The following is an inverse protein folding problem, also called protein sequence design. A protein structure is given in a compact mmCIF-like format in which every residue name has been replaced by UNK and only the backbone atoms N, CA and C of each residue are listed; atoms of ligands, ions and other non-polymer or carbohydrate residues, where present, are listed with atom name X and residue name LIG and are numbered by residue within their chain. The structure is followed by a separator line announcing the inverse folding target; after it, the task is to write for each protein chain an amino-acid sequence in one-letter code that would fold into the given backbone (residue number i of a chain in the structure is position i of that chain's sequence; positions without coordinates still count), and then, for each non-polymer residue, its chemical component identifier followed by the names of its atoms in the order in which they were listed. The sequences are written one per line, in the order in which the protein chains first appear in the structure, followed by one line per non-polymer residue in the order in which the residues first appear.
data_IF_757426688986
#
_entry.id   IF_757426688986
#
_cell.length_a   1.000
_cell.length_b   1.000
_cell.length_c   1.000
_cell.angle_alpha   90.00
_cell.angle_beta   90.00
_cell.angle_gamma   90.00
#
_symmetry.space_group_name_H-M   'P 1'
#
loop_
_entity.id
_entity.type
_entity.pdbx_description
1 polymer ?
#
# COMPACT_ATOMS: atom_id res chain seq x y z
N UNK A 1 0.25 -22.27 13.89
CA UNK A 1 0.07 -20.48 14.09
C UNK A 1 1.58 -19.77 13.35
N UNK A 2 0.94 -19.31 12.04
CA UNK A 2 1.80 -18.43 10.93
C UNK A 2 1.48 -17.80 10.59
N UNK A 3 1.48 -17.16 11.88
CA UNK A 3 0.88 -15.65 11.79
C UNK A 3 1.92 -14.30 11.40
N UNK A 4 2.03 -14.01 10.31
CA UNK A 4 2.87 -12.14 10.72
C UNK A 4 3.83 -12.36 10.04
N UNK A 5 4.97 -13.01 9.50
CA UNK A 5 6.15 -12.62 8.78
C UNK A 5 6.07 -12.03 7.78
N UNK A 6 4.90 -11.33 7.60
CA UNK A 6 5.37 -9.94 6.77
C UNK A 6 5.46 -8.39 7.86
N UNK A 7 5.04 -9.18 8.76
CA UNK A 7 5.48 -7.60 10.13
C UNK A 7 7.01 -7.50 9.88
N UNK A 8 7.84 -8.48 9.89
CA UNK A 8 9.14 -8.69 10.36
C UNK A 8 9.95 -7.90 9.23
N UNK A 9 9.40 -8.01 7.88
CA UNK A 9 9.66 -7.37 6.64
C UNK A 9 10.04 -5.86 6.68
N UNK A 10 11.17 -5.90 6.48
CA UNK A 10 11.98 -3.87 5.99
C UNK A 10 10.87 -3.15 5.01
N UNK A 11 10.56 -2.41 5.13
CA UNK A 11 10.11 -2.05 4.12
C UNK A 11 11.15 -1.28 2.98
N UNK A 12 10.86 -1.93 1.70
CA UNK A 12 12.05 -1.19 0.44
C UNK A 12 11.74 0.38 0.12
N UNK A 13 10.49 1.15 0.53
CA UNK A 13 10.63 2.27 0.11
C UNK A 13 8.98 2.56 1.00
N UNK A 14 9.16 4.09 1.08
CA UNK A 14 8.07 4.53 1.30
C UNK A 14 7.14 5.64 0.52
N UNK A 15 5.67 5.40 -0.17
CA UNK A 15 5.20 5.79 -0.84
C UNK A 15 3.95 6.37 -0.62
N UNK A 16 3.47 7.74 -1.28
CA UNK A 16 2.75 8.92 -0.28
C UNK A 16 1.17 8.45 -1.25
N UNK A 17 0.11 8.46 -0.72
CA UNK A 17 -1.12 8.45 -1.61
C UNK A 17 -1.36 9.45 -2.38
N UNK A 18 -1.80 9.45 -3.81
CA UNK A 18 -2.16 10.68 -3.99
C UNK A 18 -3.54 10.96 -4.79
N UNK A 19 -3.63 9.73 -5.11
CA UNK A 19 -5.12 9.83 -5.70
C UNK A 19 -5.48 8.18 -5.34
N UNK A 20 -6.88 7.94 -4.43
CA UNK A 20 -7.15 6.82 -4.60
C UNK A 20 -8.41 6.51 -5.59
N UNK A 21 -8.33 6.76 -6.51
CA UNK A 21 -9.48 6.54 -7.46
C UNK A 21 -9.95 5.76 -8.52
N UNK A 22 -10.41 4.68 -7.34
CA UNK A 22 -11.07 3.68 -7.37
C UNK A 22 -12.88 3.78 -7.37
N UNK A 23 -13.22 4.24 -9.04
CA UNK A 23 -14.36 4.50 -9.02
C UNK A 23 -15.58 3.32 -9.05
N UNK A 24 -14.92 2.11 -8.10
CA UNK A 24 -15.66 1.04 -7.67
C UNK A 24 -15.17 0.51 -6.72
N UNK A 25 -15.44 0.85 -5.34
CA UNK A 25 -15.86 0.58 -4.30
C UNK A 25 -14.29 0.73 -3.35
N UNK A 26 -14.52 0.75 -1.75
CA UNK A 26 -13.83 0.02 -0.59
C UNK A 26 -12.15 0.84 -0.80
N UNK A 27 -12.26 1.17 -1.76
CA UNK A 27 -10.02 1.49 -0.77
C UNK A 27 -10.14 3.01 0.14
N UNK A 28 -11.04 3.76 0.12
CA UNK A 28 -11.40 4.32 1.27
C UNK A 28 -11.00 4.59 2.66
N UNK A 29 -11.71 2.95 2.93
CA UNK A 29 -11.11 2.68 4.03
C UNK A 29 -9.30 2.06 4.89
N UNK A 30 -8.98 1.78 3.69
CA UNK A 30 -7.69 1.14 3.27
C UNK A 30 -6.50 1.90 3.35
N UNK A 31 -6.61 2.69 2.23
CA UNK A 31 -5.78 3.95 2.02
C UNK A 31 -6.43 5.71 2.24
N UNK A 32 -5.34 6.47 2.82
CA UNK A 32 -6.10 7.57 2.91
C UNK A 32 -4.70 8.50 2.16
N UNK A 33 -5.49 9.36 1.43
CA UNK A 33 -5.09 10.38 0.61
C UNK A 33 -3.91 11.41 0.82
N UNK A 34 -2.66 11.59 0.98
CA UNK A 34 -1.68 12.48 1.47
C UNK A 34 -1.03 11.70 2.93
N UNK A 35 -1.04 10.57 3.14
CA UNK A 35 -0.44 9.65 4.16
C UNK A 35 0.34 8.59 3.20
N UNK A 36 1.34 8.33 4.18
CA UNK A 36 2.69 7.34 3.75
C UNK A 36 2.34 6.12 3.92
N UNK A 37 2.87 5.15 2.98
CA UNK A 37 2.63 4.02 3.47
C UNK A 37 3.49 3.43 2.80
N UNK A 38 4.05 2.26 4.08
CA UNK A 38 5.37 0.94 3.83
C UNK A 38 5.25 -0.12 2.45
N UNK A 39 5.82 0.40 1.77
CA UNK A 39 6.35 -0.92 0.41
C UNK A 39 7.21 -2.08 0.97
N UNK A 40 6.04 -3.05 0.75
CA UNK A 40 6.73 -4.52 1.53
C UNK A 40 7.57 -4.61 -0.15
N UNK A 41 6.88 -4.70 -1.68
CA UNK A 41 7.30 -5.53 -2.48
C UNK A 41 6.51 -4.88 -3.83
N UNK A 42 7.43 -4.48 -5.10
CA UNK A 42 7.14 -4.07 -5.96
C UNK A 42 6.88 -4.88 -7.19
N UNK A 43 5.82 -4.30 -8.22
CA UNK A 43 5.50 -5.50 -9.45
C UNK A 43 5.66 -4.59 -10.66
N UNK A 44 5.83 -4.79 -11.36
CA UNK A 44 6.12 -3.66 -12.75
C UNK A 44 4.89 -2.98 -12.73
N UNK A 45 3.47 -3.47 -12.59
CA UNK A 45 2.51 -1.93 -12.20
C UNK A 45 1.99 -1.77 -11.23
N UNK A 46 2.53 -2.80 -10.21
CA UNK A 46 1.36 -3.16 -8.86
C UNK A 46 2.68 -2.26 -7.49
N UNK A 47 2.56 -1.74 -6.48
CA UNK A 47 2.92 -1.67 -5.07
C UNK A 47 2.07 -2.61 -4.17
N UNK A 48 2.91 -3.30 -3.52
CA UNK A 48 2.21 -4.10 -2.09
C UNK A 48 2.62 -3.52 -1.00
N UNK A 49 1.57 -2.72 -0.21
CA UNK A 49 1.51 -1.81 0.78
C UNK A 49 1.21 -2.30 1.69
N UNK A 50 1.19 -2.11 3.00
CA UNK A 50 0.39 -2.32 4.45
C UNK A 50 -0.42 -1.09 4.28
N UNK A 51 -1.58 -1.76 4.14
CA UNK A 51 -2.69 -1.17 4.04
C UNK A 51 -2.88 -0.46 6.24
N UNK A 52 -4.35 0.31 6.18
CA UNK A 52 -4.37 0.80 7.65
C UNK A 52 -4.75 -0.48 7.94
N UNK A 53 -5.51 -1.54 7.51
CA UNK A 53 -6.02 -2.59 8.27
C UNK A 53 -4.74 -3.16 9.29
N UNK A 54 -3.53 -3.06 8.36
CA UNK A 54 -2.42 -3.93 8.78
C UNK A 54 -1.86 -5.54 7.81
N UNK A 55 -3.04 -4.81 6.78
CA UNK A 55 -2.75 -5.52 5.96
C UNK A 55 -1.95 -5.70 4.19
N UNK A 56 -1.54 -7.00 3.94
CA UNK A 56 -0.76 -6.07 2.53
C UNK A 56 -1.59 -6.52 1.61
N UNK A 57 -1.67 -4.70 0.90
CA UNK A 57 -2.88 -4.65 -0.51
C UNK A 57 -2.02 -4.51 -1.76
N UNK A 58 -2.50 -4.92 -2.58
CA UNK A 58 -1.73 -4.76 -4.13
C UNK A 58 -2.45 -3.31 -4.94
N UNK A 59 -2.28 -2.61 -4.72
CA UNK A 59 -2.19 -1.06 -5.51
C UNK A 59 -1.26 -0.71 -6.88
N UNK A 60 -2.06 -0.05 -7.55
CA UNK A 60 -1.18 0.24 -8.86
C UNK A 60 -0.81 1.45 -8.54
N UNK A 61 0.76 1.52 -8.87
CA UNK A 61 1.66 2.70 -8.61
C UNK A 61 1.12 3.84 -9.42
N UNK A 62 0.31 4.40 -10.26
CA UNK A 62 0.09 5.39 -10.52
C UNK A 62 -1.15 6.55 -9.44
N UNK A 63 -1.63 5.87 -8.28
CA UNK A 63 -1.73 6.15 -6.90
C UNK A 63 -0.98 6.73 -5.75
N UNK A 64 0.19 6.32 -6.52
CA UNK A 64 1.00 6.49 -5.29
C UNK A 64 2.06 7.31 -5.55
N UNK A 65 2.73 8.33 -4.57
CA UNK A 65 4.02 9.25 -5.89
C UNK A 65 5.11 9.07 -4.03
N UNK A 66 6.44 8.62 -4.97
CA UNK A 66 7.88 8.59 -4.35
C UNK A 66 8.27 9.50 -3.98
N UNK A 67 8.25 9.71 -2.29
CA UNK A 67 8.81 10.74 -1.62
C UNK A 67 10.35 10.39 -0.75
#
# INVERSE_FOLDING_TARGET
MLHETWKERTPIKKVEVINTDAKKFTVSDMLTVGKQYDVINETEEYYQIIDNSGLVGGYYKTYFKEV
#
